data_IF_656705029241
#
_entry.id   IF_656705029241
#
_cell.length_a   1.000
_cell.length_b   1.000
_cell.length_c   1.000
_cell.angle_alpha   90.00
_cell.angle_beta   90.00
_cell.angle_gamma   90.00
#
_symmetry.space_group_name_H-M   'P 1'
#
loop_
_entity.id
_entity.type
_entity.pdbx_description
1 polymer ?
#
# COMPACT_ATOMS: atom_id res chain seq x y z
N UNK A 1 -4.91 -7.46 -1.18
CA UNK A 1 -4.24 -6.95 -0.71
C UNK A 1 -3.25 -7.35 -2.16
N UNK A 2 -2.93 -5.98 -3.26
CA UNK A 2 -2.22 -7.02 -4.46
C UNK A 2 -0.21 -6.61 -4.15
N UNK A 3 0.29 -7.54 -4.47
CA UNK A 3 1.74 -7.62 -4.27
C UNK A 3 2.10 -8.30 -5.52
N UNK A 4 3.46 -7.83 -5.65
CA UNK A 4 3.98 -8.59 -6.61
C UNK A 4 5.21 -9.09 -5.74
N UNK A 5 5.78 -10.40 -5.94
CA UNK A 5 7.11 -10.98 -5.24
C UNK A 5 8.23 -10.39 -5.45
N UNK A 6 9.02 -10.45 -4.97
CA UNK A 6 10.49 -9.33 -5.42
C UNK A 6 11.14 -9.66 -6.40
N UNK A 7 11.68 -11.03 -6.85
CA UNK A 7 11.80 -11.82 -8.01
C UNK A 7 11.39 -11.02 -9.17
N UNK A 8 9.75 -11.35 -9.30
CA UNK A 8 8.84 -10.68 -10.59
C UNK A 8 7.90 -9.16 -10.45
N UNK A 9 9.04 -8.69 -10.05
CA UNK A 9 8.99 -7.18 -9.97
C UNK A 9 9.30 -6.06 -11.16
N UNK A 10 8.94 -4.93 -11.72
CA UNK A 10 8.97 -4.27 -12.74
C UNK A 10 9.00 -5.17 -14.22
N UNK A 11 7.90 -6.39 -14.21
CA UNK A 11 7.61 -7.41 -15.53
C UNK A 11 6.29 -7.10 -15.98
N UNK A 12 5.34 -5.74 -15.30
CA UNK A 12 4.40 -4.67 -15.60
C UNK A 12 3.30 -6.10 -14.83
N UNK A 13 3.77 -7.19 -14.20
CA UNK A 13 2.46 -8.03 -13.42
C UNK A 13 1.38 -7.37 -12.33
N UNK A 14 1.63 -6.02 -11.69
CA UNK A 14 0.62 -5.99 -10.92
C UNK A 14 -0.36 -5.06 -11.68
N UNK A 15 0.32 -4.26 -12.64
CA UNK A 15 -0.76 -3.84 -13.71
C UNK A 15 -1.75 -4.77 -14.25
N UNK A 16 -1.18 -5.73 -14.90
CA UNK A 16 -1.95 -6.74 -15.84
C UNK A 16 -2.82 -7.41 -14.74
N UNK A 17 -2.75 -7.54 -13.51
CA UNK A 17 -3.75 -8.40 -12.68
C UNK A 17 -4.79 -6.86 -12.24
N UNK A 18 -4.30 -5.82 -12.16
CA UNK A 18 -5.40 -4.84 -11.81
C UNK A 18 -6.13 -4.56 -13.08
N UNK A 19 -5.67 -4.04 -14.11
CA UNK A 19 -6.00 -4.24 -15.56
C UNK A 19 -7.39 -5.05 -15.52
N UNK A 20 -7.19 -6.78 -15.39
CA UNK A 20 -8.05 -7.60 -15.15
C UNK A 20 -8.71 -7.57 -14.49
N UNK A 21 -8.81 -7.00 -12.99
CA UNK A 21 -9.99 -6.91 -12.19
C UNK A 21 -10.68 -5.56 -12.86
N UNK A 22 -10.36 -4.42 -13.09
CA UNK A 22 -10.92 -3.37 -14.03
C UNK A 22 -11.98 -4.25 -15.11
N UNK A 23 -11.45 -4.79 -15.73
CA UNK A 23 -12.25 -5.41 -16.98
C UNK A 23 -13.45 -6.30 -16.44
N UNK A 24 -13.39 -7.17 -15.27
CA UNK A 24 -14.09 -7.83 -14.44
C UNK A 24 -15.26 -7.27 -13.85
N UNK A 25 -14.70 -5.81 -13.55
CA UNK A 25 -15.92 -5.10 -13.02
C UNK A 25 -16.74 -4.23 -13.76
N UNK A 26 -15.90 -4.14 -14.53
CA UNK A 26 -17.37 -3.48 -16.08
C UNK A 26 -18.21 -4.51 -16.26
N UNK A 27 -17.63 -6.04 -17.18
CA UNK A 27 -18.38 -6.87 -17.35
C UNK A 27 -19.19 -7.32 -16.49
N UNK A 28 -19.24 -7.02 -14.99
CA UNK A 28 -20.64 -7.39 -13.82
C UNK A 28 -21.26 -6.10 -14.10
N UNK A 29 -21.22 -4.90 -13.96
CA UNK A 29 -21.79 -3.32 -14.34
C UNK A 29 -21.18 -3.07 -13.01
N UNK A 30 -20.31 -3.20 -12.59
CA UNK A 30 -19.69 -1.98 -11.49
C UNK A 30 -19.47 -0.52 -12.45
N UNK A 31 -19.67 0.28 -11.54
CA UNK A 31 -19.77 1.55 -12.02
C UNK A 31 -18.49 2.50 -11.19
N UNK A 32 -17.95 1.90 -10.26
CA UNK A 32 -16.00 2.05 -9.39
C UNK A 32 -15.87 1.48 -8.63
N UNK A 33 -14.24 1.69 -8.57
CA UNK A 33 -13.68 1.12 -7.94
C UNK A 33 -12.60 1.87 -6.68
N UNK A 34 -12.59 1.48 -5.91
CA UNK A 34 -11.72 2.28 -4.25
C UNK A 34 -10.80 1.45 -4.78
N UNK A 35 -9.46 2.01 -3.75
CA UNK A 35 -8.43 1.06 -2.97
C UNK A 35 -7.78 2.27 -2.32
N UNK A 36 -7.32 1.54 -1.28
CA UNK A 36 -6.59 2.34 -0.39
C UNK A 36 -4.81 2.12 -0.68
N UNK A 37 -4.16 3.67 -0.49
CA UNK A 37 -2.91 3.20 -0.66
C UNK A 37 -1.92 4.14 0.45
N UNK A 38 -1.00 3.40 1.23
CA UNK A 38 -0.20 4.43 1.80
C UNK A 38 0.62 5.29 1.32
N UNK A 39 1.03 6.77 1.22
CA UNK A 39 1.08 7.98 0.66
C UNK A 39 2.38 8.05 0.43
N UNK A 40 3.25 7.25 0.90
CA UNK A 40 5.01 7.18 1.01
C UNK A 40 4.60 5.70 -0.17
N UNK A 41 3.96 4.91 -0.88
CA UNK A 41 4.13 4.18 -1.88
C UNK A 41 3.65 4.80 -3.06
N UNK A 42 5.28 5.55 -3.40
CA UNK A 42 4.78 6.34 -4.65
C UNK A 42 4.87 4.86 -5.89
N UNK A 43 5.30 3.78 -5.94
CA UNK A 43 5.08 2.70 -7.06
C UNK A 43 4.09 2.48 -7.32
N UNK A 44 2.81 2.21 -6.30
CA UNK A 44 1.64 1.98 -6.35
C UNK A 44 0.74 2.80 -6.79
N UNK A 45 1.53 4.38 -5.97
CA UNK A 45 0.65 5.44 -6.70
C UNK A 45 0.60 5.65 -8.55
N UNK A 46 1.84 5.79 -8.38
CA UNK A 46 1.92 5.88 -9.84
C UNK A 46 1.34 4.76 -10.87
N UNK A 47 1.34 3.23 -10.54
CA UNK A 47 0.51 2.20 -11.17
C UNK A 47 -0.96 2.70 -11.26
N UNK A 48 -1.43 3.14 -10.22
CA UNK A 48 -2.78 3.33 -9.86
C UNK A 48 -3.33 4.63 -10.88
N UNK A 49 -2.71 5.72 -10.76
CA UNK A 49 -2.78 6.95 -11.36
C UNK A 49 -2.50 6.68 -13.29
N UNK A 50 -1.80 5.24 -13.30
CA UNK A 50 -1.64 4.88 -14.68
C UNK A 50 -2.92 4.42 -15.46
N UNK A 51 -3.68 3.82 -14.52
CA UNK A 51 -4.92 3.00 -14.85
C UNK A 51 -6.32 3.92 -14.61
N UNK A 52 -6.41 5.13 -14.58
CA UNK A 52 -7.28 5.78 -14.04
C UNK A 52 -8.17 5.95 -12.45
N UNK A 53 -7.23 5.68 -11.67
CA UNK A 53 -7.52 5.71 -10.19
C UNK A 53 -7.09 7.45 -10.02
N UNK A 54 -7.79 7.80 -9.04
CA UNK A 54 -7.97 9.43 -8.52
C UNK A 54 -8.17 9.46 -7.08
N UNK A 55 -7.64 10.40 -6.38
CA UNK A 55 -7.64 10.16 -4.91
C UNK A 55 -8.93 11.21 -4.60
N UNK A 56 -9.76 9.77 -4.05
CA UNK A 56 -10.49 9.96 -3.27
C UNK A 56 -11.09 10.89 -2.37
N UNK A 57 -10.17 10.39 -1.12
CA UNK A 57 -9.93 11.16 0.28
C UNK A 57 -8.02 10.62 1.14
N UNK A 58 -7.69 11.64 1.63
CA UNK A 58 -6.89 11.32 2.92
C UNK A 58 -6.95 11.14 3.82
N UNK A 59 -6.49 10.35 5.11
CA UNK A 59 -6.47 10.58 6.11
C UNK A 59 -5.29 9.79 7.14
N UNK A 60 -5.24 10.18 8.08
CA UNK A 60 -4.23 9.82 8.89
C UNK A 60 -4.40 9.16 10.15
N UNK A 61 -3.27 7.53 10.53
CA UNK A 61 -3.64 6.93 11.12
C UNK A 61 -2.92 7.80 12.71
N UNK A 62 -3.74 8.07 13.55
CA UNK A 62 -3.32 8.17 15.26
C UNK A 62 -2.58 6.98 15.78
N UNK A 63 -1.82 6.79 16.13
CA UNK A 63 -0.88 5.37 17.56
C UNK A 63 -0.80 6.40 18.31
N UNK A 64 -1.61 5.65 19.46
CA UNK A 64 -1.00 5.85 21.27
C UNK A 64 0.24 5.36 21.11
N UNK A 65 1.50 5.68 20.67
CA UNK A 65 2.59 5.49 21.15
C UNK A 65 2.81 5.48 22.66
N UNK A 66 2.88 4.30 23.27
CA UNK A 66 2.73 3.25 24.28
C UNK A 66 4.25 4.38 24.84
N UNK A 67 4.65 5.05 25.64
CA UNK A 67 5.62 5.69 26.60
C UNK A 67 6.62 4.49 27.13
N UNK A 68 8.05 4.32 26.17
CA UNK A 68 8.81 3.59 27.21
C UNK A 68 8.33 3.77 28.28
N UNK A 69 8.19 2.44 29.04
CA UNK A 69 8.89 2.49 30.79
C UNK A 69 10.35 3.07 30.87
N UNK A 70 10.48 3.77 32.01
CA UNK A 70 11.64 4.08 32.51
C UNK A 70 12.54 2.94 32.98
N UNK A 71 12.53 1.73 32.64
CA UNK A 71 13.06 0.59 33.40
C UNK A 71 13.52 0.10 31.91
N UNK A 72 14.82 0.50 31.72
CA UNK A 72 15.62 -0.07 31.23
C UNK A 72 17.14 0.46 31.06
N UNK A 73 17.60 1.69 32.51
CA UNK A 73 18.71 1.75 32.80
C UNK A 73 19.56 1.08 33.58
N UNK A 74 20.32 -0.06 33.42
CA UNK A 74 21.56 -0.80 33.69
C UNK A 74 21.62 -2.03 32.86
N UNK A 75 22.90 -2.55 32.29
CA UNK A 75 24.82 -2.50 32.80
C UNK A 75 25.25 -2.22 31.41
N UNK A 76 26.16 -1.51 31.71
CA UNK A 76 27.02 -1.52 31.11
C UNK A 76 28.30 -2.92 30.79
N UNK A 77 28.56 -3.47 29.49
CA UNK A 77 29.22 -4.59 29.66
C UNK A 77 30.33 -4.57 29.42
N UNK A 78 31.60 -4.65 30.38
CA UNK A 78 32.67 -4.46 30.01
C UNK A 78 33.55 -6.05 29.49
N UNK A 79 34.35 -5.98 28.30
CA UNK A 79 34.95 -6.86 27.99
C UNK A 79 35.42 -7.73 28.83
#
# INVERSE_FOLDING_TARGET
AVATRPEARRRGLSRAAMAAAVRAGVERGITDLWLQVVAENDGALALYEGLGFVPASRYEYWARTRQPSAATTSARNPA
#
